data_IF_920042250169
#
_entry.id   IF_920042250169
#
_cell.length_a   1.000
_cell.length_b   1.000
_cell.length_c   1.000
_cell.angle_alpha   90.00
_cell.angle_beta   90.00
_cell.angle_gamma   90.00
#
_symmetry.space_group_name_H-M   'P 1'
#
loop_
_entity.id
_entity.type
_entity.pdbx_description
1 polymer ?
#
# COMPACT_ATOMS: atom_id res chain seq x y z
N UNK A 1 -17.26 -27.07 52.93
CA UNK A 1 -16.09 -26.85 51.71
C UNK A 1 -16.52 -26.61 50.05
N UNK A 2 -17.50 -26.24 50.21
CA UNK A 2 -18.24 -25.98 48.57
C UNK A 2 -17.67 -24.72 47.82
N UNK A 3 -17.88 -23.51 48.68
CA UNK A 3 -17.71 -22.55 47.68
C UNK A 3 -16.64 -22.08 47.22
N UNK A 4 -15.12 -22.67 48.15
CA UNK A 4 -13.85 -22.52 47.49
C UNK A 4 -13.34 -22.69 45.93
N UNK A 5 -14.29 -24.37 45.30
CA UNK A 5 -13.77 -24.52 44.74
C UNK A 5 -14.86 -24.12 43.03
N UNK A 6 -15.95 -23.21 43.58
CA UNK A 6 -16.41 -22.63 42.85
C UNK A 6 -16.08 -21.15 42.32
N UNK A 7 -15.65 -20.78 43.15
CA UNK A 7 -15.08 -19.50 42.97
C UNK A 7 -13.41 -19.88 42.06
N UNK A 8 -12.61 -20.32 42.66
CA UNK A 8 -11.94 -21.01 41.44
C UNK A 8 -12.14 -21.68 40.30
N UNK A 9 -13.07 -22.28 39.99
CA UNK A 9 -13.95 -22.04 38.33
C UNK A 9 -13.97 -21.01 37.72
N UNK A 10 -14.75 -20.28 38.27
CA UNK A 10 -14.93 -18.87 37.86
C UNK A 10 -13.92 -18.35 37.70
N UNK A 11 -12.89 -18.18 38.40
CA UNK A 11 -11.46 -16.89 38.27
C UNK A 11 -10.81 -17.80 36.96
N UNK A 12 -10.53 -18.97 36.85
CA UNK A 12 -10.09 -19.66 35.38
C UNK A 12 -10.93 -19.27 34.37
N UNK A 13 -12.26 -19.40 34.05
CA UNK A 13 -13.39 -18.93 33.07
C UNK A 13 -12.94 -17.42 32.65
N UNK A 14 -12.52 -16.29 33.72
CA UNK A 14 -12.55 -15.09 33.73
C UNK A 14 -11.34 -14.88 33.07
N UNK A 15 -10.12 -15.95 33.05
CA UNK A 15 -8.66 -15.53 32.79
C UNK A 15 -8.83 -16.28 31.07
N UNK A 16 -9.50 -16.95 31.04
CA UNK A 16 -9.68 -17.38 29.82
C UNK A 16 -9.98 -16.74 28.73
N UNK A 17 -11.17 -16.13 29.43
CA UNK A 17 -11.99 -15.31 28.49
C UNK A 17 -11.14 -13.98 28.19
N UNK A 18 -10.34 -13.30 29.38
CA UNK A 18 -9.28 -12.44 28.70
C UNK A 18 -8.33 -12.54 27.93
N UNK A 19 -8.12 -13.68 28.11
CA UNK A 19 -7.17 -14.46 27.13
C UNK A 19 -7.31 -14.67 25.42
N UNK A 20 -8.66 -14.42 25.50
CA UNK A 20 -9.23 -14.81 24.05
C UNK A 20 -9.55 -13.80 23.42
N UNK A 21 -9.80 -12.45 24.30
CA UNK A 21 -9.84 -11.23 23.92
C UNK A 21 -8.57 -10.51 23.07
N UNK A 22 -7.80 -11.32 23.66
CA UNK A 22 -6.43 -10.42 23.39
C UNK A 22 -5.64 -9.91 22.04
N UNK A 23 -5.85 -10.74 21.31
CA UNK A 23 -5.56 -11.08 20.11
C UNK A 23 -6.74 -10.81 18.80
N UNK A 24 -7.76 -9.91 19.57
CA UNK A 24 -8.62 -9.63 18.35
C UNK A 24 -7.76 -7.83 17.99
N UNK A 25 -7.74 -8.70 16.78
CA UNK A 25 -6.99 -7.63 15.44
C UNK A 25 -7.91 -6.56 15.33
N UNK A 26 -7.72 -5.66 15.99
CA UNK A 26 -8.31 -4.04 15.52
C UNK A 26 -8.10 -4.09 14.00
N UNK A 27 -8.95 -5.13 12.99
CA UNK A 27 -9.06 -5.19 11.70
C UNK A 27 -9.79 -3.43 11.29
N UNK A 28 -9.77 -2.81 10.59
CA UNK A 28 -10.13 -1.67 10.27
C UNK A 28 -11.61 -1.83 9.76
N UNK A 29 -12.57 -1.49 10.16
CA UNK A 29 -13.85 -1.54 10.23
C UNK A 29 -14.24 -1.05 8.61
N UNK A 30 -14.35 -2.02 7.72
CA UNK A 30 -14.47 -2.07 6.04
C UNK A 30 -15.94 -0.58 5.75
N UNK A 31 -15.48 0.36 5.97
CA UNK A 31 -16.53 1.19 5.62
C UNK A 31 -17.40 1.15 4.11
N UNK A 32 -18.87 0.86 4.37
CA UNK A 32 -19.73 0.50 2.89
C UNK A 32 -18.96 0.64 1.54
N UNK A 33 -19.31 0.48 0.50
CA UNK A 33 -18.28 0.59 -0.36
C UNK A 33 -19.17 2.40 -0.99
N UNK A 34 -18.35 3.32 -1.30
CA UNK A 34 -18.92 4.65 -1.71
C UNK A 34 -18.97 4.50 -2.86
N UNK A 35 -19.74 4.56 -3.93
CA UNK A 35 -20.24 5.05 -5.30
C UNK A 35 -19.79 6.34 -5.60
N UNK A 36 -17.97 5.67 -6.09
CA UNK A 36 -16.95 6.31 -6.71
C UNK A 36 -16.54 7.11 -6.46
N UNK A 37 -15.10 7.61 -6.84
CA UNK A 37 -14.27 8.17 -6.17
C UNK A 37 -14.06 9.05 -5.16
N UNK A 38 -13.12 8.14 -4.17
CA UNK A 38 -13.40 8.95 -2.74
C UNK A 38 -11.89 9.58 -2.62
N UNK A 39 -11.93 10.98 -2.26
CA UNK A 39 -10.68 12.16 -1.82
C UNK A 39 -10.21 11.89 -0.83
N UNK A 40 -8.96 11.35 -0.64
CA UNK A 40 -7.56 11.27 0.97
C UNK A 40 -8.00 9.79 0.94
N UNK A 41 -7.30 9.30 2.23
CA UNK A 41 -6.38 8.09 2.54
C UNK A 41 -5.16 8.22 2.36
N UNK A 42 -4.41 7.11 3.35
CA UNK A 42 -2.72 6.68 3.18
C UNK A 42 -2.83 5.31 2.61
N UNK A 43 -2.08 4.86 1.65
CA UNK A 43 -1.31 4.03 1.06
C UNK A 43 -0.10 3.81 1.35
N UNK A 44 -0.35 2.64 2.36
CA UNK A 44 1.20 2.10 2.63
C UNK A 44 1.41 0.38 1.96
N UNK A 45 2.82 0.94 1.26
CA UNK A 45 2.50 -0.28 0.02
C UNK A 45 4.37 -1.01 0.70
N UNK A 46 4.04 -1.93 0.92
CA UNK A 46 5.59 -3.04 1.21
C UNK A 46 6.19 -3.42 0.35
N UNK A 47 7.53 -3.03 0.33
CA UNK A 47 8.59 -2.91 -0.80
C UNK A 47 9.88 -3.66 -0.31
N UNK A 48 10.13 -5.28 -0.90
CA UNK A 48 11.30 -5.94 -1.09
C UNK A 48 12.38 -5.74 -0.82
N UNK A 49 13.11 -4.56 -0.94
CA UNK A 49 14.11 -3.98 -0.96
C UNK A 49 14.17 -2.47 -0.66
N UNK A 50 15.57 -1.87 -0.56
CA UNK A 50 15.82 -0.46 -0.40
C UNK A 50 16.29 0.26 -1.32
N UNK A 51 16.26 1.19 -2.23
CA UNK A 51 15.85 2.16 -3.11
C UNK A 51 17.78 1.89 -2.59
N UNK A 52 18.81 1.81 -3.52
CA UNK A 52 20.16 2.22 -3.90
C UNK A 52 20.50 3.83 -3.63
N UNK A 53 19.69 4.13 -4.10
CA UNK A 53 19.78 5.60 -4.43
C UNK A 53 18.33 6.36 -4.74
N UNK A 54 18.23 7.61 -4.50
CA UNK A 54 17.14 8.66 -5.12
C UNK A 54 17.55 9.21 -5.93
N UNK A 55 18.89 9.71 -6.32
CA UNK A 55 19.00 10.39 -8.18
C UNK A 55 19.02 9.81 -8.71
N UNK A 56 17.87 9.93 -10.16
CA UNK A 56 17.17 9.00 -10.63
C UNK A 56 18.34 8.67 -12.10
N UNK A 57 19.49 9.60 -11.89
CA UNK A 57 20.16 9.29 -13.42
C UNK A 57 21.04 8.38 -12.64
N UNK A 58 21.12 7.95 -11.25
CA UNK A 58 22.48 6.93 -10.82
C UNK A 58 21.92 5.57 -10.93
N UNK A 59 20.29 5.04 -10.54
CA UNK A 59 19.26 4.23 -10.54
C UNK A 59 19.16 3.22 -10.94
N UNK A 60 19.83 2.22 -11.03
CA UNK A 60 19.66 1.33 -12.29
C UNK A 60 18.68 -0.60 -11.54
N UNK A 61 18.11 0.22 -10.21
CA UNK A 61 17.04 -0.87 -9.45
C UNK A 61 15.82 -0.55 -9.84
N UNK A 62 15.05 -1.63 -9.86
CA UNK A 62 13.62 -1.74 -9.78
C UNK A 62 12.77 -1.01 -9.25
N UNK A 63 13.12 -1.29 -7.66
CA UNK A 63 13.02 -0.23 -6.76
C UNK A 63 13.15 1.07 -6.65
N UNK A 64 14.63 1.72 -7.11
CA UNK A 64 14.80 2.99 -7.08
C UNK A 64 13.74 3.63 -8.03
N UNK A 65 13.49 3.11 -9.23
CA UNK A 65 12.66 3.24 -10.43
C UNK A 65 10.33 3.74 -9.30
N UNK A 66 10.34 2.34 -9.19
CA UNK A 66 8.95 2.43 -8.07
C UNK A 66 8.78 3.78 -6.96
N UNK A 67 9.83 4.37 -6.18
CA UNK A 67 10.13 5.04 -5.47
C UNK A 67 10.37 6.55 -5.93
N UNK A 68 11.41 6.63 -7.31
CA UNK A 68 10.86 7.55 -8.35
C UNK A 68 9.91 7.97 -8.94
N UNK A 69 8.93 7.19 -9.12
CA UNK A 69 8.06 7.33 -10.05
C UNK A 69 6.62 8.04 -8.98
N UNK A 70 6.98 8.26 -7.99
CA UNK A 70 6.24 9.11 -7.18
C UNK A 70 6.96 10.54 -6.69
N UNK A 71 7.96 10.89 -6.84
CA UNK A 71 8.74 12.59 -6.79
C UNK A 71 8.95 12.59 -8.35
N UNK A 72 8.96 11.88 -9.46
CA UNK A 72 9.65 12.65 -10.79
C UNK A 72 8.67 11.79 -11.74
N UNK A 73 8.36 12.68 -12.56
CA UNK A 73 7.64 12.40 -13.80
C UNK A 73 8.83 13.02 -15.17
N UNK A 74 8.09 11.67 -16.46
CA UNK A 74 9.18 11.56 -17.07
C UNK A 74 8.38 12.07 -18.57
N UNK A 75 8.56 12.54 -19.59
CA UNK A 75 7.66 13.04 -20.51
C UNK A 75 6.74 11.91 -21.01
N UNK A 76 6.78 11.10 -21.21
CA UNK A 76 5.99 9.97 -21.75
C UNK A 76 5.90 9.04 -20.09
N UNK A 77 5.12 8.15 -20.54
CA UNK A 77 5.03 6.85 -19.93
C UNK A 77 4.13 5.46 -20.58
N UNK A 78 4.90 4.63 -20.26
CA UNK A 78 3.81 3.67 -20.90
C UNK A 78 3.06 2.65 -20.29
N UNK A 79 1.83 2.70 -20.84
CA UNK A 79 0.81 1.77 -20.42
C UNK A 79 0.99 0.11 -20.22
N UNK A 80 -0.28 -0.49 -19.58
CA UNK A 80 -0.20 -1.78 -19.41
C UNK A 80 -0.47 -2.81 -20.41
N UNK A 81 -0.26 -1.87 -21.66
CA UNK A 81 -0.21 -2.73 -23.01
C UNK A 81 0.64 -2.27 -23.85
N UNK A 82 1.96 -1.75 -23.30
CA UNK A 82 3.02 -0.96 -23.53
C UNK A 82 2.71 -0.16 -24.07
N UNK A 83 2.11 0.83 -24.58
CA UNK A 83 1.67 1.69 -25.48
C UNK A 83 2.00 3.21 -24.52
N UNK A 84 2.89 3.93 -25.27
CA UNK A 84 3.42 5.04 -25.03
C UNK A 84 2.19 6.38 -24.66
N UNK A 85 1.82 7.00 -23.41
CA UNK A 85 1.38 8.30 -23.32
C UNK A 85 1.80 9.26 -22.93
N UNK A 86 1.57 10.41 -23.68
CA UNK A 86 1.78 11.82 -22.86
C UNK A 86 1.67 11.69 -21.46
N UNK A 87 2.54 12.15 -20.49
CA UNK A 87 2.54 12.78 -19.27
C UNK A 87 3.34 14.18 -19.07
N UNK A 88 4.42 14.97 -19.16
CA UNK A 88 4.44 15.96 -19.38
C UNK A 88 4.50 16.49 -21.06
N UNK A 89 4.84 15.54 -21.50
CA UNK A 89 4.80 15.64 -23.05
C UNK A 89 3.41 16.46 -23.80
N UNK A 90 3.42 17.03 -24.31
CA UNK A 90 1.94 17.67 -25.62
C UNK A 90 1.57 16.58 -25.87
N UNK A 91 2.39 15.79 -26.77
CA UNK A 91 2.24 14.46 -27.41
C UNK A 91 3.31 13.38 -27.69
N UNK A 92 2.59 12.12 -28.17
CA UNK A 92 4.39 10.77 -28.61
C UNK A 92 4.53 11.31 -29.47
N UNK A 93 5.89 11.83 -29.47
CA UNK A 93 6.59 11.91 -30.91
C UNK A 93 6.30 10.89 -32.30
N UNK A 94 6.05 11.25 -33.31
CA UNK A 94 6.10 10.38 -34.67
C UNK A 94 6.86 11.29 -35.47
N UNK A 95 6.83 10.58 -36.82
CA UNK A 95 7.29 11.09 -37.86
C UNK A 95 6.88 12.18 -38.13
N UNK A 96 5.54 12.56 -37.80
CA UNK A 96 4.21 13.60 -38.58
C UNK A 96 4.86 14.74 -37.78
N UNK A 97 5.26 14.55 -36.29
CA UNK A 97 5.38 15.73 -35.53
C UNK A 97 6.60 15.91 -35.03
N UNK A 98 7.84 15.63 -35.90
CA UNK A 98 8.97 15.84 -35.85
C UNK A 98 9.69 15.00 -34.76
N UNK A 99 9.22 13.96 -34.50
CA UNK A 99 10.29 12.40 -33.88
C UNK A 99 10.74 12.13 -34.65
N UNK A 100 11.96 11.45 -34.90
CA UNK A 100 12.81 10.79 -35.30
C UNK A 100 12.01 9.39 -35.96
#
# INVERSE_FOLDING_TARGET
>A
MRGHRSVRVLAVAAALLVLATACASTQPAGGSPTTGPVKGGTLVFAIWQEPATLAPNYGNQTITGIVNAVAVEGLLRTDTGGNYQPVLAKAVPTEKNGGV
#
